data_IF_331888783369
#
_entry.id   IF_331888783369
#
_cell.length_a   1.000
_cell.length_b   1.000
_cell.length_c   1.000
_cell.angle_alpha   90.00
_cell.angle_beta   90.00
_cell.angle_gamma   90.00
#
_symmetry.space_group_name_H-M   'P 1'
#
loop_
_entity.id
_entity.type
_entity.pdbx_description
1 polymer ?
#
# COMPACT_ATOMS: atom_id res chain seq x y z
N UNK A 1 1.54 30.82 -7.41
CA UNK A 1 2.66 30.33 -6.82
C UNK A 1 3.96 30.04 -8.03
N UNK A 2 4.92 30.83 -7.88
CA UNK A 2 5.73 30.38 -9.16
C UNK A 2 6.69 28.99 -8.90
N UNK A 3 6.82 28.29 -9.39
CA UNK A 3 7.65 27.06 -9.56
C UNK A 3 8.55 26.74 -9.11
N UNK A 4 9.50 28.03 -8.45
CA UNK A 4 10.70 28.10 -8.08
C UNK A 4 10.36 28.03 -6.28
N UNK A 5 9.27 28.62 -5.92
CA UNK A 5 8.15 28.93 -4.48
C UNK A 5 7.99 27.36 -4.28
N UNK A 6 7.27 26.79 -5.19
CA UNK A 6 7.23 25.56 -4.76
C UNK A 6 8.33 24.46 -4.87
N UNK A 7 9.37 24.67 -5.76
CA UNK A 7 10.32 23.52 -5.34
C UNK A 7 11.40 24.02 -3.81
N UNK A 8 11.51 25.13 -3.42
CA UNK A 8 12.14 25.91 -2.60
C UNK A 8 11.10 25.11 -0.93
N UNK A 9 9.61 25.33 -1.64
CA UNK A 9 8.65 24.65 -0.04
C UNK A 9 9.05 22.78 0.02
N UNK A 10 8.74 22.51 -1.14
CA UNK A 10 9.31 20.95 -1.40
C UNK A 10 10.64 20.74 -0.71
N UNK A 11 11.68 21.65 -0.85
CA UNK A 11 12.93 20.73 -0.49
C UNK A 11 13.11 20.95 0.83
N UNK A 12 12.36 22.10 1.17
CA UNK A 12 12.43 22.86 2.59
C UNK A 12 11.60 21.34 3.89
N UNK A 13 10.61 20.96 3.47
CA UNK A 13 9.72 19.86 3.76
C UNK A 13 10.50 18.97 3.77
N UNK A 14 11.18 18.16 2.63
CA UNK A 14 11.97 17.40 2.57
C UNK A 14 13.29 17.26 3.48
N UNK A 15 13.63 18.35 3.69
CA UNK A 15 14.84 18.75 4.80
C UNK A 15 14.34 18.60 6.40
N UNK A 16 13.35 19.16 6.40
CA UNK A 16 12.64 19.14 7.64
C UNK A 16 12.06 17.30 8.17
N UNK A 17 11.54 16.91 7.24
CA UNK A 17 11.29 15.35 7.89
C UNK A 17 13.04 14.70 7.56
N UNK A 18 13.54 14.75 7.26
CA UNK A 18 15.20 14.13 7.09
C UNK A 18 15.69 14.18 8.60
N UNK A 19 15.60 15.81 8.73
CA UNK A 19 16.25 15.96 10.38
C UNK A 19 15.11 15.11 11.35
N UNK A 20 14.18 15.33 11.55
CA UNK A 20 13.21 14.83 12.50
C UNK A 20 13.39 13.10 12.14
N UNK A 21 13.50 12.62 11.17
CA UNK A 21 14.27 11.30 11.15
C UNK A 21 15.90 11.10 11.65
N UNK A 22 16.41 11.72 11.78
CA UNK A 22 17.88 11.39 12.48
C UNK A 22 17.69 12.77 13.79
N UNK A 23 16.60 12.25 14.67
CA UNK A 23 16.63 12.83 15.91
C UNK A 23 17.83 11.30 17.01
N UNK A 24 18.26 11.71 17.74
CA UNK A 24 18.99 10.69 18.66
C UNK A 24 17.10 9.97 19.19
N UNK A 25 16.73 8.68 18.32
CA UNK A 25 15.78 7.81 18.62
C UNK A 25 16.47 7.36 20.23
N UNK A 26 16.74 8.03 21.54
CA UNK A 26 16.98 7.50 22.75
C UNK A 26 15.55 6.73 22.47
N UNK A 27 15.08 5.38 22.47
CA UNK A 27 14.14 4.32 23.11
C UNK A 27 13.75 4.46 24.04
N UNK A 28 12.84 5.42 24.38
CA UNK A 28 12.66 5.72 25.65
C UNK A 28 11.52 3.76 25.65
N UNK A 29 12.40 3.00 26.51
CA UNK A 29 11.32 1.85 26.32
C UNK A 29 10.00 1.98 26.94
N UNK A 30 9.09 2.21 26.06
CA UNK A 30 7.97 2.27 26.25
C UNK A 30 7.53 0.30 26.70
N UNK A 31 6.95 0.15 27.92
CA UNK A 31 6.83 -0.93 28.54
C UNK A 31 5.86 -1.84 27.14
N UNK A 32 6.87 -2.88 26.66
CA UNK A 32 6.21 -3.47 25.66
C UNK A 32 4.70 -4.02 25.90
N UNK A 33 3.69 -3.40 25.15
CA UNK A 33 2.49 -3.54 25.67
C UNK A 33 2.06 -5.64 25.78
N UNK A 34 2.01 -5.86 27.04
CA UNK A 34 2.22 -7.51 26.93
C UNK A 34 1.06 -8.07 25.79
N UNK A 35 2.12 -9.09 24.79
CA UNK A 35 1.68 -9.28 23.97
C UNK A 35 0.36 -10.06 23.78
N UNK A 36 -1.01 -9.29 23.84
CA UNK A 36 -2.50 -9.74 23.62
C UNK A 36 -1.81 -11.53 22.63
N UNK A 37 -2.62 -12.11 23.51
CA UNK A 37 -2.64 -13.62 22.24
C UNK A 37 -2.89 -13.62 21.25
N UNK A 38 -2.81 -13.83 20.13
CA UNK A 38 -2.82 -14.38 18.63
C UNK A 38 -3.87 -14.89 18.40
N UNK A 39 -5.28 -13.84 18.90
CA UNK A 39 -6.20 -14.68 18.46
C UNK A 39 -6.62 -14.18 16.77
N UNK A 40 -6.97 -15.07 15.71
CA UNK A 40 -7.15 -14.69 14.05
C UNK A 40 -8.37 -14.07 14.55
N UNK A 41 -7.64 -12.61 14.01
CA UNK A 41 -8.94 -11.45 13.89
C UNK A 41 -10.15 -11.62 13.50
N UNK A 42 -11.26 -12.08 14.48
CA UNK A 42 -12.66 -12.19 14.05
C UNK A 42 -13.23 -10.87 13.38
N UNK A 43 -13.70 -11.17 11.88
CA UNK A 43 -14.46 -10.31 11.37
C UNK A 43 -15.71 -9.75 11.41
N UNK A 44 -16.21 -9.25 12.66
CA UNK A 44 -17.07 -8.75 13.35
C UNK A 44 -16.79 -7.81 14.28
N UNK A 45 -15.81 -7.41 14.63
CA UNK A 45 -16.25 -6.45 15.84
C UNK A 45 -15.87 -5.15 15.59
N UNK A 46 -15.01 -4.41 14.46
CA UNK A 46 -14.29 -3.03 14.54
C UNK A 46 -14.27 -2.89 12.90
N UNK A 47 -14.21 -1.96 12.65
CA UNK A 47 -13.51 -1.65 11.01
C UNK A 47 -12.19 -1.45 10.65
N UNK A 48 -11.39 -1.41 11.69
CA UNK A 48 -10.07 -1.13 11.75
C UNK A 48 -9.52 -3.47 11.76
N UNK A 49 -10.45 -3.77 12.83
CA UNK A 49 -10.82 -5.41 12.36
C UNK A 49 -10.87 -6.14 11.01
N UNK A 50 -11.74 -5.34 10.15
CA UNK A 50 -12.25 -6.11 8.85
C UNK A 50 -11.26 -5.43 7.80
N UNK A 51 -10.13 -4.18 8.14
CA UNK A 51 -9.36 -3.87 7.11
C UNK A 51 -8.32 -5.04 7.75
N UNK A 52 -7.56 -4.96 9.21
CA UNK A 52 -6.53 -6.09 8.96
C UNK A 52 -6.91 -7.64 8.64
N UNK A 53 -7.63 -8.11 9.05
CA UNK A 53 -8.11 -9.19 8.27
C UNK A 53 -8.24 -9.71 7.14
N UNK A 54 -8.97 -8.31 6.04
CA UNK A 54 -8.53 -8.60 4.53
C UNK A 54 -6.70 -8.49 4.28
N UNK A 55 -6.01 -7.41 5.00
CA UNK A 55 -5.17 -6.61 4.39
C UNK A 55 -3.97 -7.62 4.51
N UNK A 56 -4.03 -8.55 5.80
CA UNK A 56 -3.25 -9.53 6.03
C UNK A 56 -2.93 -10.69 5.44
N UNK A 57 -4.21 -11.52 4.07
CA UNK A 57 -3.83 -12.61 3.43
C UNK A 57 -3.63 -12.03 2.07
N UNK A 58 -4.58 -10.77 1.98
CA UNK A 58 -3.95 -10.17 0.50
C UNK A 58 -2.88 -9.43 0.80
N UNK A 59 -1.95 -8.52 1.15
CA UNK A 59 -0.69 -8.29 1.16
C UNK A 59 0.65 -9.64 1.37
N UNK A 60 0.01 -10.53 1.96
CA UNK A 60 0.67 -11.77 1.96
C UNK A 60 0.57 -12.48 0.08
N UNK A 61 -0.35 -12.67 -0.43
CA UNK A 61 -0.39 -13.20 -1.39
C UNK A 61 0.05 -12.61 -2.63
N UNK A 62 0.13 -10.48 -2.86
CA UNK A 62 1.29 -10.03 -3.18
C UNK A 62 2.64 -9.86 -3.07
N UNK A 63 3.12 -10.41 -1.48
CA UNK A 63 4.38 -10.34 -1.00
C UNK A 63 5.07 -11.76 -1.83
N UNK A 64 4.56 -13.10 -1.62
CA UNK A 64 4.38 -14.06 -1.97
C UNK A 64 4.77 -14.16 -3.79
N UNK A 65 3.87 -13.74 -4.52
CA UNK A 65 3.70 -13.44 -5.93
C UNK A 65 5.12 -12.74 -6.58
N UNK A 66 5.70 -11.65 -5.20
CA UNK A 66 6.96 -10.51 -5.60
C UNK A 66 8.01 -11.17 -5.38
N UNK A 67 7.97 -12.65 -4.26
CA UNK A 67 9.31 -13.17 -3.91
C UNK A 67 9.72 -13.99 -4.97
N UNK A 68 8.10 -14.64 -5.59
CA UNK A 68 8.44 -15.73 -6.84
C UNK A 68 9.04 -14.90 -7.89
N UNK A 69 8.19 -13.94 -8.14
CA UNK A 69 9.14 -13.40 -9.53
C UNK A 69 10.65 -12.31 -9.25
N UNK A 70 10.87 -12.36 -8.02
CA UNK A 70 12.01 -12.09 -7.70
C UNK A 70 13.35 -13.06 -7.82
N UNK A 71 12.86 -14.45 -7.42
CA UNK A 71 13.87 -15.51 -7.75
C UNK A 71 13.51 -16.11 -9.35
N UNK A 72 13.20 -15.52 -10.26
CA UNK A 72 12.92 -15.75 -11.39
C UNK A 72 13.86 -14.74 -12.18
N UNK A 73 14.02 -13.45 -11.58
CA UNK A 73 14.30 -11.71 -12.43
C UNK A 73 15.46 -11.92 -11.91
N UNK A 74 16.14 -12.14 -10.96
CA UNK A 74 16.93 -11.61 -10.04
C UNK A 74 17.25 -9.84 -9.78
N UNK A 75 16.37 -9.45 -9.92
CA UNK A 75 15.77 -7.83 -10.16
C UNK A 75 15.04 -7.56 -9.06
N UNK A 76 14.62 -7.13 -7.96
CA UNK A 76 13.80 -6.68 -7.21
C UNK A 76 12.57 -5.26 -7.97
N UNK A 77 13.08 -4.32 -8.74
CA UNK A 77 12.61 -3.49 -9.54
C UNK A 77 11.90 -4.17 -10.77
N UNK A 78 12.92 -4.87 -10.83
CA UNK A 78 11.76 -5.47 -12.56
C UNK A 78 10.57 -6.05 -12.34
N UNK A 79 10.58 -7.19 -11.12
CA UNK A 79 9.70 -8.22 -10.15
C UNK A 79 8.72 -7.34 -10.07
N UNK A 80 8.71 -5.68 -9.14
CA UNK A 80 7.91 -4.83 -9.36
C UNK A 80 7.02 -4.71 -10.64
N UNK A 81 7.47 -4.35 -11.44
CA UNK A 81 7.22 -4.31 -12.45
C UNK A 81 6.30 -5.54 -13.47
N UNK A 82 6.71 -6.38 -13.37
CA UNK A 82 6.24 -8.06 -14.00
C UNK A 82 5.26 -7.22 -12.62
N UNK A 83 4.97 -7.70 -11.37
CA UNK A 83 3.65 -8.02 -10.45
C UNK A 83 2.87 -7.05 -10.75
N UNK A 84 2.43 -5.02 -11.29
CA UNK A 84 2.18 -4.47 -11.91
C UNK A 84 1.39 -5.08 -12.73
N UNK A 85 1.81 -5.72 -13.77
CA UNK A 85 1.39 -5.90 -15.27
C UNK A 85 0.45 -6.85 -14.97
N UNK A 86 1.30 -8.19 -14.05
CA UNK A 86 0.21 -9.11 -14.09
C UNK A 86 -1.15 -9.00 -13.04
N UNK A 87 -1.00 -7.77 -12.43
CA UNK A 87 -2.48 -7.54 -11.37
C UNK A 87 -2.90 -6.68 -12.70
N UNK A 88 -2.14 -5.91 -13.50
CA UNK A 88 -3.79 -5.10 -14.56
C UNK A 88 -3.86 -6.17 -15.07
N UNK A 89 -3.47 -6.87 -15.48
CA UNK A 89 -4.06 -8.31 -16.58
C UNK A 89 -5.04 -8.49 -16.15
N UNK A 90 -5.48 -8.80 -14.66
CA UNK A 90 -6.30 -9.62 -14.14
C UNK A 90 -7.82 -8.86 -13.56
N UNK A 91 -7.38 -7.07 -13.50
CA UNK A 91 -7.79 -6.53 -13.16
C UNK A 91 -8.99 -6.00 -14.78
N UNK A 92 -8.49 -6.11 -15.76
CA UNK A 92 -9.08 -5.66 -17.28
C UNK A 92 -10.12 -6.33 -17.32
N UNK A 93 -10.63 -7.14 -16.98
CA UNK A 93 -12.20 -7.57 -17.11
C UNK A 93 -12.87 -7.41 -16.14
N UNK A 94 -12.40 -6.69 -14.88
CA UNK A 94 -14.24 -6.24 -13.80
C UNK A 94 -13.82 -4.80 -14.48
N UNK A 95 -12.97 -3.91 -15.33
CA UNK A 95 -12.70 -2.67 -15.29
C UNK A 95 -13.76 -2.17 -16.46
N UNK A 96 -13.98 -3.32 -17.54
CA UNK A 96 -14.68 -3.26 -18.92
C UNK A 96 -16.20 -3.21 -18.27
N UNK A 97 -16.04 -4.37 -17.73
CA UNK A 97 -17.73 -4.17 -17.22
C UNK A 97 -18.14 -2.93 -16.28
N UNK A 98 -17.59 -2.64 -15.15
CA UNK A 98 -17.87 -1.08 -14.64
C UNK A 98 -17.78 -0.20 -15.67
N UNK A 99 -16.83 0.11 -17.08
CA UNK A 99 -17.39 1.02 -18.08
C UNK A 99 -18.43 0.85 -18.62
N UNK A 100 -19.16 -0.79 -18.92
CA UNK A 100 -20.44 -0.54 -19.61
C UNK A 100 -21.69 0.29 -18.21
N UNK A 101 -21.56 -0.06 -17.55
CA UNK A 101 -22.46 0.03 -16.19
C UNK A 101 -22.64 1.71 -16.10
N UNK A 102 -21.37 2.78 -16.48
CA UNK A 102 -21.21 3.87 -16.24
C UNK A 102 -21.69 4.31 -17.52
N UNK A 103 -21.58 4.00 -18.63
CA UNK A 103 -22.18 4.43 -20.04
C UNK A 103 -23.37 4.09 -19.82
N UNK A 104 -24.17 3.10 -19.39
CA UNK A 104 -25.45 3.24 -19.30
C UNK A 104 -26.11 3.82 -18.52
N UNK A 105 -25.89 4.04 -17.26
CA UNK A 105 -26.42 5.59 -16.42
C UNK A 105 -26.02 6.73 -16.69
N UNK A 106 -25.02 7.11 -18.10
CA UNK A 106 -24.90 8.09 -18.28
C UNK A 106 -25.81 8.57 -19.31
N UNK A 107 -26.28 7.69 -20.25
CA UNK A 107 -27.45 7.33 -20.82
C UNK A 107 -28.72 7.81 -20.74
N UNK A 108 -29.08 7.72 -19.38
CA UNK A 108 -30.08 7.69 -18.20
C UNK A 108 -30.36 9.14 -17.54
N UNK A 109 -29.59 9.78 -17.79
CA UNK A 109 -28.84 11.17 -17.00
C UNK A 109 -29.82 12.24 -18.23
#
# INVERSE_FOLDING_TARGET
>A
MSRRTLKTVALLGLTLLLVAACGPDGAVATATPIPSPLAPVNPGGDPFQLLSWLFTPVFQALFIGLVLLDKLTGDIGISILLLTIVIRIILISPYRKQLVSQKRTQLLA
#
